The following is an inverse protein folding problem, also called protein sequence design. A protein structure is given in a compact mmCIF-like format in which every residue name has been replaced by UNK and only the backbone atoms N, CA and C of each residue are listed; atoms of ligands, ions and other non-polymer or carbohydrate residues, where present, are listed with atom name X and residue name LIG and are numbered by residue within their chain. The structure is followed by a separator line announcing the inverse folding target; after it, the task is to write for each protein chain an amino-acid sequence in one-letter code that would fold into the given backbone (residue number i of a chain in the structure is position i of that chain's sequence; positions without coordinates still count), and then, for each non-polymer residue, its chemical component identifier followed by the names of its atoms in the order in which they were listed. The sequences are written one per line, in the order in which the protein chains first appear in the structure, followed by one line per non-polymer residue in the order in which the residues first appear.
data_IF_602160727250
#
_entry.id   IF_602160727250
#
_cell.length_a   1.000
_cell.length_b   1.000
_cell.length_c   1.000
_cell.angle_alpha   90.00
_cell.angle_beta   90.00
_cell.angle_gamma   90.00
#
_symmetry.space_group_name_H-M   'P 1'
#
loop_
_entity.id
_entity.type
_entity.pdbx_description
1 polymer ?
#
# COMPACT_ATOMS: atom_id res chain seq x y z
N UNK A 1 -2.28 -9.64 17.16
CA UNK A 1 -1.55 -9.35 15.81
C UNK A 1 -2.66 -8.10 14.91
N UNK A 2 -1.88 -7.17 14.71
CA UNK A 2 -3.21 -6.41 13.55
C UNK A 2 -2.65 -6.75 12.43
N UNK A 3 -3.67 -5.98 11.42
CA UNK A 3 -3.30 -6.15 9.74
C UNK A 3 -2.05 -5.50 9.48
N UNK A 4 -1.39 -4.35 9.88
CA UNK A 4 -0.40 -3.62 9.77
C UNK A 4 0.70 -4.72 9.94
N UNK A 5 1.14 -5.07 10.97
CA UNK A 5 1.64 -6.30 11.48
C UNK A 5 2.56 -7.57 10.98
N UNK A 6 0.96 -7.93 9.72
CA UNK A 6 1.50 -8.72 8.86
C UNK A 6 1.61 -8.55 8.05
N UNK A 7 1.19 -7.28 7.49
CA UNK A 7 1.85 -6.48 6.37
C UNK A 7 3.16 -6.10 5.72
N UNK A 8 3.70 -5.46 7.29
CA UNK A 8 5.12 -5.13 7.79
C UNK A 8 5.94 -6.23 7.19
N UNK A 9 5.66 -7.48 7.77
CA UNK A 9 6.13 -8.73 8.01
C UNK A 9 6.38 -9.26 6.83
N UNK A 10 5.59 -9.75 6.11
CA UNK A 10 5.29 -10.73 5.55
C UNK A 10 5.27 -10.10 3.85
N UNK A 11 5.07 -8.61 3.91
CA UNK A 11 4.93 -8.08 2.85
C UNK A 11 5.26 -6.50 2.61
N UNK A 12 6.48 -6.39 2.98
CA UNK A 12 7.10 -5.03 3.24
C UNK A 12 7.07 -4.25 1.54
N UNK A 13 7.27 -5.11 0.89
CA UNK A 13 7.75 -4.26 -0.72
C UNK A 13 6.29 -4.30 -1.06
N UNK A 14 5.12 -4.27 -0.77
CA UNK A 14 3.70 -4.60 -1.17
C UNK A 14 3.41 -2.74 -1.33
N UNK A 15 2.81 -2.71 -2.31
CA UNK A 15 2.31 -0.98 -2.82
C UNK A 15 0.57 -1.03 -2.20
N UNK A 16 0.07 -2.09 -2.89
CA UNK A 16 -1.19 -2.33 -2.21
C UNK A 16 -1.71 -4.34 -1.74
N UNK A 17 -2.35 -4.32 -0.74
CA UNK A 17 -2.64 -5.29 -0.08
C UNK A 17 -4.06 -5.89 -0.84
N UNK A 18 -4.68 -6.85 -1.16
CA UNK A 18 -6.16 -6.70 -0.92
C UNK A 18 -6.50 -7.89 -0.13
N UNK A 19 -7.36 -7.97 0.33
CA UNK A 19 -7.82 -8.96 1.74
C UNK A 19 -9.36 -9.57 1.05
N UNK A 20 -9.26 -10.32 0.81
CA UNK A 20 -10.70 -11.40 0.28
C UNK A 20 -11.40 -11.62 2.09
N UNK A 21 -12.77 -10.89 2.13
CA UNK A 21 -13.14 -11.14 3.47
C UNK A 21 -12.85 -9.86 4.83
N UNK A 22 -12.76 -10.78 5.83
CA UNK A 22 -12.27 -9.74 6.67
C UNK A 22 -13.22 -8.61 6.85
N UNK A 23 -14.28 -8.89 7.10
CA UNK A 23 -15.89 -8.01 7.48
C UNK A 23 -15.64 -6.87 8.66
N UNK A 24 -15.29 -7.68 9.82
CA UNK A 24 -15.36 -7.14 10.76
C UNK A 24 -14.10 -6.26 11.12
N UNK A 25 -13.41 -5.92 10.23
CA UNK A 25 -11.96 -5.27 10.66
C UNK A 25 -12.20 -3.70 9.94
N UNK A 26 -11.34 -2.97 10.52
CA UNK A 26 -11.77 -1.43 10.72
C UNK A 26 -10.78 -1.03 9.32
N UNK A 27 -10.93 -1.63 8.02
CA UNK A 27 -10.06 -1.13 6.98
C UNK A 27 -10.84 -0.75 5.29
N UNK A 28 -10.73 0.00 4.75
CA UNK A 28 -11.33 0.07 3.25
C UNK A 28 -11.61 -1.08 2.60
N UNK A 29 -12.87 -0.91 2.48
CA UNK A 29 -13.77 -1.96 1.78
C UNK A 29 -13.94 -1.65 0.61
N UNK A 30 -14.10 -2.71 -0.64
CA UNK A 30 -15.12 -2.90 -1.86
C UNK A 30 -16.21 -3.80 -1.57
N UNK A 31 -17.61 -3.09 -1.60
CA UNK A 31 -18.25 -4.60 -1.76
C UNK A 31 -18.39 -4.81 -2.85
N UNK A 32 -18.59 -6.14 -2.80
CA UNK A 32 -18.90 -7.21 -4.35
C UNK A 32 -20.60 -7.35 -3.98
N UNK A 33 -21.15 -6.82 -4.42
CA UNK A 33 -22.79 -7.38 -4.75
C UNK A 33 -22.98 -8.21 -5.29
N UNK A 34 -24.26 -9.30 -4.97
CA UNK A 34 -25.11 -10.11 -5.59
C UNK A 34 -26.29 -9.34 -5.92
N UNK A 35 -26.85 -9.75 -7.20
CA UNK A 35 -27.72 -9.57 -8.01
C UNK A 35 -29.04 -9.25 -6.65
N UNK A 36 -29.64 -8.05 -6.28
CA UNK A 36 -30.55 -7.84 -5.83
C UNK A 36 -29.91 -7.68 -4.48
N UNK A 37 -28.83 -8.05 -3.99
CA UNK A 37 -28.63 -7.37 -2.35
C UNK A 37 -28.22 -6.14 -2.04
N UNK A 38 -28.98 -5.53 -1.48
CA UNK A 38 -28.71 -4.22 -0.67
C UNK A 38 -27.39 -3.73 -0.08
N UNK A 39 -26.50 -2.51 -0.39
CA UNK A 39 -25.51 -2.83 0.14
C UNK A 39 -25.06 -2.57 1.64
N UNK A 40 -24.46 -3.29 2.24
CA UNK A 40 -24.50 -3.33 3.84
C UNK A 40 -24.36 -2.25 4.29
N UNK A 41 -24.81 -1.85 5.42
CA UNK A 41 -24.45 -0.47 6.30
C UNK A 41 -22.84 -0.55 6.80
N UNK A 42 -22.64 -1.30 6.41
CA UNK A 42 -20.73 -1.56 6.77
C UNK A 42 -19.94 -0.22 6.91
N UNK A 43 -19.11 0.14 7.45
CA UNK A 43 -18.46 1.16 8.09
C UNK A 43 -17.25 0.88 6.93
N UNK A 44 -16.31 1.87 5.79
CA UNK A 44 -15.43 1.67 5.54
C UNK A 44 -15.84 1.24 4.01
N UNK A 45 -16.62 0.90 3.20
CA UNK A 45 -17.23 0.84 2.22
C UNK A 45 -17.02 2.06 1.25
N UNK A 46 -16.12 2.37 -0.12
CA UNK A 46 -16.03 3.43 -0.73
C UNK A 46 -15.88 3.18 -2.06
N UNK A 47 -16.48 1.72 -2.83
CA UNK A 47 -16.70 1.14 -3.87
C UNK A 47 -17.38 0.21 -3.56
N UNK A 48 -18.11 0.40 -4.95
CA UNK A 48 -19.25 -1.26 -4.97
C UNK A 48 -19.13 -1.87 -5.71
N UNK A 49 -18.88 -3.16 -6.31
CA UNK A 49 -18.53 -3.46 -7.50
C UNK A 49 -20.36 -4.40 -7.78
N UNK A 50 -21.05 -4.36 -8.85
CA UNK A 50 -22.49 -4.32 -9.12
C UNK A 50 -22.50 -5.05 -10.48
N UNK A 51 -22.37 -6.31 -10.57
CA UNK A 51 -21.99 -7.05 -12.13
C UNK A 51 -23.86 -6.70 -13.07
N UNK A 52 -24.74 -6.59 -12.16
CA UNK A 52 -25.52 -7.37 -13.33
C UNK A 52 -26.62 -5.41 -12.98
N UNK A 53 -26.62 -4.84 -11.81
CA UNK A 53 -27.02 -3.64 -11.42
C UNK A 53 -26.56 -2.30 -11.99
N UNK A 54 -27.72 -1.52 -11.97
CA UNK A 54 -27.85 -0.43 -12.65
C UNK A 54 -26.72 0.84 -12.17
N UNK A 55 -25.79 1.54 -12.43
CA UNK A 55 -24.51 2.33 -11.68
C UNK A 55 -25.34 3.62 -10.93
N UNK A 56 -26.18 3.20 -10.33
CA UNK A 56 -27.04 4.09 -9.05
C UNK A 56 -25.64 5.38 -8.67
N UNK A 57 -24.68 5.45 -8.41
CA UNK A 57 -23.48 6.55 -8.05
C UNK A 57 -22.60 5.84 -8.56
N UNK A 58 -21.78 7.05 -8.37
CA UNK A 58 -20.24 7.25 -9.22
C UNK A 58 -19.07 6.37 -8.25
N UNK A 59 -19.62 4.97 -7.05
CA UNK A 59 -19.43 4.36 -6.30
C UNK A 59 -19.31 2.85 -6.86
N UNK A 60 -20.20 3.01 -7.50
CA UNK A 60 -20.62 1.58 -7.95
C UNK A 60 -20.43 1.49 -9.16
N UNK A 61 -19.66 0.37 -9.64
CA UNK A 61 -19.28 -0.48 -10.52
C UNK A 61 -19.65 -1.08 -11.49
N UNK A 62 -20.15 -1.42 -12.76
CA UNK A 62 -21.02 -2.99 -13.11
C UNK A 62 -20.29 -2.92 -14.16
N UNK A 63 -20.88 -4.63 -14.66
CA UNK A 63 -20.09 -5.64 -14.99
C UNK A 63 -19.43 -4.90 -16.18
N UNK A 64 -17.94 -4.86 -17.08
CA UNK A 64 -17.50 -4.20 -18.09
C UNK A 64 -16.73 -2.82 -17.98
N UNK A 65 -16.91 -2.36 -16.33
CA UNK A 65 -16.08 -1.24 -15.77
C UNK A 65 -14.98 -1.93 -15.21
N UNK A 66 -14.67 -3.23 -15.06
CA UNK A 66 -13.57 -3.62 -14.00
C UNK A 66 -12.23 -2.77 -14.27
N UNK A 67 -12.00 -2.54 -15.73
CA UNK A 67 -10.45 -1.35 -16.30
C UNK A 67 -10.49 -0.30 -15.02
N UNK A 68 -12.13 0.74 -15.51
CA UNK A 68 -12.00 2.10 -14.83
C UNK A 68 -11.80 1.69 -12.92
N UNK A 69 -12.52 0.73 -12.45
CA UNK A 69 -12.05 0.21 -10.96
C UNK A 69 -11.04 -0.04 -10.49
N UNK A 70 -10.43 -0.78 -11.21
CA UNK A 70 -8.71 -0.69 -11.29
C UNK A 70 -8.11 0.56 -11.31
N UNK A 71 -8.18 1.48 -12.34
CA UNK A 71 -7.60 2.51 -12.45
C UNK A 71 -7.94 3.19 -11.00
N UNK A 72 -9.21 3.52 -10.59
CA UNK A 72 -9.33 4.28 -9.58
C UNK A 72 -8.75 3.47 -8.14
N UNK A 73 -8.96 2.42 -8.11
CA UNK A 73 -7.79 1.57 -7.07
C UNK A 73 -6.38 1.86 -7.00
N UNK A 74 -6.23 2.14 -8.16
CA UNK A 74 -4.61 2.20 -8.14
C UNK A 74 -4.15 3.80 -7.82
N UNK A 75 -4.88 4.69 -8.19
CA UNK A 75 -4.85 6.13 -7.86
C UNK A 75 -4.70 6.53 -6.57
N UNK A 76 -6.03 5.99 -5.81
CA UNK A 76 -5.52 5.86 -4.50
C UNK A 76 -4.69 5.20 -3.60
N UNK A 77 -3.99 4.21 -4.00
CA UNK A 77 -2.90 3.99 -3.33
C UNK A 77 -1.29 5.10 -3.54
N UNK A 78 -1.66 4.95 -4.75
CA UNK A 78 -0.33 6.05 -5.57
C UNK A 78 -0.51 7.28 -4.88
N UNK A 79 -1.58 8.03 -4.64
CA UNK A 79 -1.40 9.37 -4.07
C UNK A 79 -1.49 9.56 -2.97
N UNK A 80 -1.49 9.05 -1.91
CA UNK A 80 -1.85 8.51 -0.49
C UNK A 80 -0.43 8.07 0.23
N UNK A 81 0.10 6.73 -0.39
CA UNK A 81 0.62 5.61 0.58
C UNK A 81 2.45 5.29 -0.71
N UNK A 82 2.02 5.90 -1.69
CA UNK A 82 3.25 6.13 -2.66
C UNK A 82 4.45 6.98 -1.48
N UNK A 83 5.45 6.24 -0.75
CA UNK A 83 6.07 6.82 -0.22
C UNK A 83 7.93 6.71 -1.29
N UNK A 84 8.72 7.47 -1.36
CA UNK A 84 9.76 7.21 -2.01
C UNK A 84 10.55 5.94 -1.08
N UNK A 85 10.44 6.19 0.20
CA UNK A 85 11.20 5.77 0.98
C UNK A 85 10.11 4.88 2.18
N UNK A 86 10.45 3.38 2.53
CA UNK A 86 9.64 3.46 4.00
C UNK A 86 10.75 2.84 5.08
N UNK A 87 10.69 3.05 6.08
CA UNK A 87 11.61 2.52 7.20
C UNK A 87 10.67 1.84 8.38
N UNK A 88 11.38 1.02 8.55
CA UNK A 88 10.39 0.07 9.75
C UNK A 88 11.55 -0.43 11.12
N UNK A 89 10.85 -0.13 12.14
CA UNK A 89 11.51 -0.35 13.67
C UNK A 89 10.97 -2.01 14.01
N UNK A 90 11.72 -3.10 13.59
CA UNK A 90 11.46 -4.04 13.41
C UNK A 90 9.99 -4.02 12.38
N UNK A 91 8.99 -5.27 13.40
CA UNK A 91 8.02 -5.24 12.34
C UNK A 91 6.76 -3.68 12.35
N UNK A 92 6.87 -2.36 12.66
CA UNK A 92 6.31 -1.55 12.94
C UNK A 92 6.70 -0.51 11.32
N UNK A 93 5.70 0.06 10.90
CA UNK A 93 6.72 0.98 9.66
C UNK A 93 6.38 2.45 10.52
N UNK A 94 7.83 3.02 10.93
CA UNK A 94 7.84 4.51 10.88
C UNK A 94 7.02 5.51 10.11
N UNK A 95 5.88 5.97 10.76
CA UNK A 95 5.24 7.34 9.94
C UNK A 95 5.88 8.22 9.85
N UNK A 96 6.17 8.74 8.30
CA UNK A 96 7.17 9.79 8.05
C UNK A 96 6.52 10.76 7.24
N UNK A 97 6.71 12.33 6.89
CA UNK A 97 5.93 13.26 6.05
C UNK A 97 7.06 12.62 4.61
N UNK A 98 6.45 12.77 3.68
CA UNK A 98 6.59 12.74 2.08
C UNK A 98 7.71 13.39 2.03
N UNK A 99 8.24 14.67 2.09
CA UNK A 99 9.70 15.66 2.29
C UNK A 99 10.64 14.84 3.26
N UNK A 100 10.26 14.02 4.08
CA UNK A 100 11.38 13.03 4.63
C UNK A 100 11.81 11.60 4.24
N UNK A 101 10.79 10.95 3.46
CA UNK A 101 10.83 9.84 2.68
C UNK A 101 11.79 10.24 1.27
N UNK A 102 11.86 11.26 0.46
CA UNK A 102 12.46 11.67 -0.39
C UNK A 102 13.43 12.13 -0.07
N UNK A 103 13.98 12.66 0.74
CA UNK A 103 15.13 13.22 1.55
C UNK A 103 16.19 12.07 1.86
N UNK A 104 15.27 11.06 2.35
CA UNK A 104 15.91 9.65 3.10
C UNK A 104 16.50 9.14 1.74
N UNK A 105 15.51 9.09 0.50
CA UNK A 105 16.00 8.04 -0.74
C UNK A 105 16.82 8.96 -1.25
N UNK A 106 16.78 10.43 -1.36
CA UNK A 106 17.34 10.82 -2.36
C UNK A 106 19.05 11.05 -1.55
N UNK A 107 19.13 10.90 -0.53
CA UNK A 107 20.44 10.77 -0.04
C UNK A 107 21.41 9.09 0.20
N UNK A 108 20.46 8.26 0.10
CA UNK A 108 20.89 6.91 -0.15
C UNK A 108 21.29 6.46 -1.15
N UNK A 109 20.22 7.44 -2.16
CA UNK A 109 20.60 7.22 -3.60
C UNK A 109 22.14 7.64 -4.21
N UNK A 110 22.20 9.13 -3.61
CA UNK A 110 23.48 10.04 -3.74
C UNK A 110 24.66 9.42 -3.33
N UNK A 111 24.63 8.67 -2.08
CA UNK A 111 25.81 7.94 -1.78
C UNK A 111 25.83 6.78 -2.62
N UNK A 112 24.81 5.69 -3.11
CA UNK A 112 25.18 4.50 -3.41
C UNK A 112 25.78 4.68 -4.93
N UNK A 113 25.21 6.12 -5.69
CA UNK A 113 25.86 6.47 -6.73
C UNK A 113 27.45 6.88 -7.01
N UNK A 114 27.83 7.02 -5.84
CA UNK A 114 30.18 7.14 -5.53
C UNK A 114 30.02 5.78 -5.31
N UNK A 115 29.58 4.91 -5.52
CA UNK A 115 29.97 3.45 -5.07
C UNK A 115 29.95 2.49 -6.54
N UNK A 116 30.99 1.89 -6.13
CA UNK A 116 30.88 0.62 -7.53
C UNK A 116 30.14 -0.14 -7.89
N UNK A 117 28.61 0.08 -8.71
CA UNK A 117 27.92 -0.56 -8.94
C UNK A 117 26.58 -0.01 -8.56
N UNK A 118 27.02 0.80 -7.71
CA UNK A 118 25.88 1.26 -7.32
C UNK A 118 25.10 2.27 -8.08
N UNK A 119 25.06 2.19 -9.67
CA UNK A 119 23.94 3.31 -10.52
C UNK A 119 23.24 2.28 -11.00
N UNK A 120 22.97 0.93 -10.76
CA UNK A 120 22.18 0.17 -11.46
C UNK A 120 20.62 -0.03 -10.31
N UNK A 121 19.72 1.09 -11.25
CA UNK A 121 18.70 1.79 -10.33
C UNK A 121 17.15 0.64 -10.70
N UNK A 122 17.56 -0.11 -11.72
CA UNK A 122 16.63 -1.53 -11.56
C UNK A 122 16.55 -2.63 -10.44
N UNK A 123 17.00 -2.69 -9.49
CA UNK A 123 16.80 -3.19 -8.35
C UNK A 123 16.34 -2.71 -7.25
N UNK A 124 15.69 -3.39 -6.38
CA UNK A 124 15.21 -3.35 -5.09
C UNK A 124 16.80 -3.07 -3.89
N UNK A 125 16.85 -1.83 -3.84
CA UNK A 125 17.65 -1.58 -2.56
C UNK A 125 17.44 -1.99 -0.97
N UNK A 126 17.95 -2.80 -0.55
CA UNK A 126 17.60 -3.44 0.67
C UNK A 126 19.26 -2.84 1.64
N UNK A 127 18.32 -2.52 2.46
CA UNK A 127 19.33 -1.50 3.82
C UNK A 127 19.18 -2.16 4.74
N UNK A 128 20.56 -2.85 5.46
CA UNK A 128 20.49 -3.13 7.04
C UNK A 128 21.27 -2.70 7.95
N UNK A 129 20.67 -1.90 9.10
CA UNK A 129 21.27 -1.21 10.01
C UNK A 129 20.95 -1.90 11.46
N UNK A 130 22.35 -1.34 11.29
CA UNK A 130 22.50 -2.45 13.02
C UNK A 130 22.45 -1.29 14.06
N UNK A 131 21.79 -1.18 15.47
CA UNK A 131 21.84 -0.36 15.95
C UNK A 131 22.68 -0.67 17.07
N UNK A 132 23.29 -1.58 17.37
CA UNK A 132 24.09 -2.44 18.03
C UNK A 132 25.47 -1.64 17.74
N UNK A 133 25.71 -0.81 17.93
CA UNK A 133 27.36 -0.09 17.93
C UNK A 133 28.24 -0.67 19.18
N UNK A 134 27.91 -1.73 19.21
CA UNK A 134 28.76 -2.50 20.45
C UNK A 134 29.92 -2.92 19.78
N UNK A 135 30.57 -2.36 19.20
CA UNK A 135 32.24 -3.07 19.20
C UNK A 135 32.63 -3.58 17.81
N UNK A 136 33.83 -3.05 17.14
CA UNK A 136 35.18 -3.26 17.00
C UNK A 136 36.36 -2.05 17.10
N UNK A 137 36.56 -1.85 18.52
CA UNK A 137 37.75 -1.25 18.47
C UNK A 137 39.15 -2.74 18.66
#
# INVERSE_FOLDING_TARGET
MTPQSIVSRYFPDSELIILEGGKDLALPKIWVRTEGEEPPLQPGIFMIYDRGGNKDSKFVYCGGEEKEMAERLASLVRGKAYRSAKIYFGDRPLPMKDFIADFVRGSIMGMLASLKGGSNTDRTIRIYLDSSTEGKK
#
